data_IF_771638793419
#
_entry.id   IF_771638793419
#
_cell.length_a   1.000
_cell.length_b   1.000
_cell.length_c   1.000
_cell.angle_alpha   90.00
_cell.angle_beta   90.00
_cell.angle_gamma   90.00
#
_symmetry.space_group_name_H-M   'P 1'
#
loop_
_entity.id
_entity.type
_entity.pdbx_description
1 polymer ?
#
# COMPACT_ATOMS: atom_id res chain seq x y z
N UNK A 1 -0.36 -6.77 14.03
CA UNK A 1 -0.34 -8.07 14.05
C UNK A 1 1.10 -8.53 14.19
N UNK A 2 0.87 -10.14 13.84
CA UNK A 2 2.39 -10.37 14.00
C UNK A 2 3.18 -10.54 13.10
N UNK A 3 2.41 -10.14 11.76
CA UNK A 3 3.49 -10.03 10.54
C UNK A 3 3.43 -8.35 10.50
N UNK A 4 3.00 -7.92 10.74
CA UNK A 4 3.10 -6.41 10.66
C UNK A 4 4.52 -6.08 12.00
N UNK A 5 4.61 -6.87 12.80
CA UNK A 5 5.49 -6.62 14.19
C UNK A 5 7.10 -7.16 13.46
N UNK A 6 6.74 -8.31 12.55
CA UNK A 6 8.09 -9.21 12.07
C UNK A 6 8.37 -8.13 10.80
N UNK A 7 7.88 -6.93 10.54
CA UNK A 7 8.27 -5.94 9.20
C UNK A 7 8.83 -4.91 9.88
N UNK A 8 7.98 -4.45 10.69
CA UNK A 8 8.69 -3.51 11.89
C UNK A 8 9.96 -3.96 12.84
N UNK A 9 10.53 -5.17 12.90
CA UNK A 9 11.31 -5.75 13.55
C UNK A 9 12.41 -5.79 12.67
N UNK A 10 11.99 -5.72 11.02
CA UNK A 10 13.54 -6.75 10.42
C UNK A 10 13.50 -4.49 9.77
N UNK A 11 12.97 -3.51 9.94
CA UNK A 11 13.16 -2.22 9.44
C UNK A 11 13.80 -1.82 10.67
N UNK A 12 13.61 -2.29 11.92
CA UNK A 12 14.27 -1.72 13.29
C UNK A 12 15.83 -2.53 12.88
N UNK A 13 16.16 -3.73 12.87
CA UNK A 13 17.24 -3.87 12.46
C UNK A 13 17.98 -3.65 11.53
N UNK A 14 17.38 -2.83 10.54
CA UNK A 14 18.01 -2.00 8.99
C UNK A 14 18.75 -1.17 10.16
N UNK A 15 17.89 -0.09 10.56
CA UNK A 15 18.33 1.07 11.32
C UNK A 15 19.19 1.04 12.03
N UNK A 16 19.56 -0.17 13.24
CA UNK A 16 20.31 -0.80 14.03
C UNK A 16 21.82 -0.37 13.48
N UNK A 17 21.79 -1.04 12.46
CA UNK A 17 22.63 -1.98 11.80
C UNK A 17 23.01 -0.39 10.78
N UNK A 18 22.48 0.12 10.42
CA UNK A 18 22.74 1.84 10.29
C UNK A 18 23.71 2.86 11.00
N UNK A 19 23.40 2.52 12.31
CA UNK A 19 23.97 3.03 13.49
C UNK A 19 22.83 4.03 14.09
N UNK A 20 21.27 3.78 14.00
CA UNK A 20 20.80 4.71 14.34
C UNK A 20 19.88 4.04 15.62
N UNK A 21 20.50 4.57 16.62
CA UNK A 21 19.16 4.28 18.47
C UNK A 21 17.83 4.23 17.08
N UNK A 22 17.31 2.63 17.11
CA UNK A 22 16.07 2.25 16.77
C UNK A 22 15.56 1.50 17.88
N UNK A 23 14.46 1.62 18.64
CA UNK A 23 13.50 1.53 19.49
C UNK A 23 11.74 1.17 18.67
N UNK A 24 11.27 0.05 19.51
CA UNK A 24 10.16 -0.17 19.36
C UNK A 24 9.05 0.16 20.24
N UNK A 25 8.08 1.27 19.71
CA UNK A 25 6.89 1.26 20.39
C UNK A 25 5.67 1.08 20.05
N UNK A 26 4.57 0.80 20.70
CA UNK A 26 3.18 0.73 20.25
C UNK A 26 2.61 2.22 19.76
N UNK A 27 1.59 1.94 19.00
CA UNK A 27 1.41 3.19 18.24
C UNK A 27 0.29 4.41 19.79
N UNK A 28 -0.41 3.38 20.74
CA UNK A 28 -1.19 3.66 22.12
C UNK A 28 0.19 4.37 23.21
N UNK A 29 1.42 4.09 22.97
CA UNK A 29 2.28 4.36 23.88
C UNK A 29 3.24 5.41 23.65
N UNK A 30 2.53 6.01 22.27
CA UNK A 30 2.68 7.19 21.69
C UNK A 30 2.13 8.70 22.59
N UNK A 31 2.79 9.38 23.57
CA UNK A 31 2.35 10.62 23.89
C UNK A 31 2.80 12.10 23.33
N UNK A 32 1.59 12.83 23.27
CA UNK A 32 2.39 14.16 22.77
C UNK A 32 2.15 15.52 24.17
N UNK A 33 3.40 15.84 23.73
CA UNK A 33 3.71 17.31 24.79
C UNK A 33 3.09 18.35 24.17
N UNK A 34 2.01 19.33 25.04
CA UNK A 34 1.63 20.54 24.42
C UNK A 34 2.51 21.35 24.95
N UNK A 35 3.58 21.05 26.14
CA UNK A 35 4.27 21.94 26.41
C UNK A 35 5.47 22.38 25.36
N UNK A 36 6.23 21.18 25.25
CA UNK A 36 7.34 21.36 24.41
C UNK A 36 7.10 20.91 22.92
N UNK A 37 5.70 20.31 22.18
CA UNK A 37 5.43 20.30 21.14
C UNK A 37 6.19 19.43 20.46
N UNK A 38 5.89 17.91 21.16
CA UNK A 38 6.88 17.35 20.89
C UNK A 38 6.30 15.42 21.48
N UNK A 39 6.56 14.87 20.50
CA UNK A 39 5.95 13.28 20.86
C UNK A 39 7.32 12.59 21.66
N UNK A 40 6.62 11.61 22.60
CA UNK A 40 7.07 11.02 23.47
C UNK A 40 6.77 9.33 23.35
N UNK A 41 8.53 8.47 23.97
CA UNK A 41 6.99 7.37 24.24
C UNK A 41 7.10 6.74 25.99
N UNK A 42 7.06 5.67 26.68
CA UNK A 42 6.68 5.74 27.84
C UNK A 42 7.98 5.80 28.30
N UNK A 43 9.16 5.56 28.08
CA UNK A 43 10.35 6.29 29.27
C UNK A 43 10.85 7.94 29.21
N UNK A 44 9.76 8.50 28.83
CA UNK A 44 9.90 10.09 28.23
C UNK A 44 11.36 10.07 27.35
N UNK A 45 11.64 9.10 26.55
CA UNK A 45 12.09 9.51 25.27
C UNK A 45 11.70 10.40 24.40
N UNK A 46 12.29 11.31 23.60
CA UNK A 46 11.72 12.26 22.83
C UNK A 46 11.70 11.33 21.29
N UNK A 47 10.82 11.32 20.44
CA UNK A 47 10.75 10.79 19.29
C UNK A 47 10.60 11.78 18.47
N UNK A 48 11.94 11.91 17.38
CA UNK A 48 12.04 12.87 16.67
C UNK A 48 11.93 12.41 15.30
N UNK A 49 12.25 11.15 15.15
CA UNK A 49 12.06 10.50 13.98
C UNK A 49 11.03 9.11 14.24
N UNK A 50 9.97 8.25 13.33
CA UNK A 50 9.33 7.70 13.54
C UNK A 50 8.97 6.83 12.40
N UNK A 51 9.25 5.16 12.08
CA UNK A 51 8.84 4.11 11.07
C UNK A 51 7.39 3.75 11.15
N UNK A 52 6.37 4.01 10.55
CA UNK A 52 5.41 3.57 10.99
C UNK A 52 4.50 2.59 9.89
N UNK A 53 3.88 1.57 9.78
CA UNK A 53 3.03 0.70 9.15
C UNK A 53 0.88 1.09 9.55
N UNK A 54 1.05 2.22 10.84
CA UNK A 54 -0.30 2.88 11.16
C UNK A 54 -0.54 3.75 9.67
N UNK A 55 -1.34 3.77 9.19
CA UNK A 55 -2.10 4.09 7.51
C UNK A 55 -1.98 5.31 8.06
N UNK A 56 -1.64 6.43 6.94
CA UNK A 56 -1.71 7.73 7.13
C UNK A 56 -3.41 8.50 7.04
N UNK A 57 -4.05 7.77 6.56
CA UNK A 57 -5.75 7.80 6.82
C UNK A 57 -6.19 8.22 8.11
N UNK A 58 -5.96 6.73 8.62
CA UNK A 58 -6.19 6.77 10.08
C UNK A 58 -5.30 7.50 10.76
N UNK A 59 -4.43 8.07 10.88
CA UNK A 59 -3.45 8.56 11.46
C UNK A 59 -4.26 9.83 11.42
N UNK A 60 -4.32 11.07 10.47
CA UNK A 60 -5.18 11.92 10.51
C UNK A 60 -6.83 12.20 10.52
N UNK A 61 -7.36 10.92 10.52
CA UNK A 61 -8.76 10.82 11.04
C UNK A 61 -8.99 10.53 12.91
N UNK A 62 -7.85 10.38 13.19
CA UNK A 62 -7.47 11.14 14.74
C UNK A 62 -7.01 12.37 15.51
N UNK A 63 -7.35 12.50 16.78
CA UNK A 63 -6.68 13.52 17.31
C UNK A 63 -5.40 13.87 17.07
N UNK A 64 -5.06 12.53 17.13
CA UNK A 64 -2.88 12.64 17.20
C UNK A 64 -2.92 12.98 16.18
N UNK A 65 -3.78 13.10 14.87
CA UNK A 65 -3.02 14.36 13.53
C UNK A 65 -3.04 15.82 13.95
N UNK A 66 -3.74 16.02 14.28
CA UNK A 66 -3.31 17.17 14.66
C UNK A 66 -2.47 17.85 15.35
N UNK A 67 -1.55 17.13 15.62
CA UNK A 67 -0.35 17.49 16.33
C UNK A 67 0.87 17.36 15.33
N UNK A 68 0.50 16.57 14.36
CA UNK A 68 1.75 15.96 13.49
C UNK A 68 2.45 17.36 12.98
N UNK A 69 1.52 18.28 12.09
CA UNK A 69 2.16 19.46 12.04
C UNK A 69 2.82 20.68 12.20
N UNK A 70 2.41 20.45 13.87
CA UNK A 70 3.13 21.55 14.39
C UNK A 70 4.47 20.67 14.99
N UNK A 71 4.24 19.65 15.40
CA UNK A 71 5.72 18.78 16.28
C UNK A 71 6.83 18.94 15.14
N UNK A 72 7.90 18.61 15.66
CA UNK A 72 9.45 18.52 14.88
C UNK A 72 9.75 17.45 14.87
N UNK A 73 9.04 16.56 14.20
CA UNK A 73 9.04 15.09 14.00
C UNK A 73 8.85 14.47 12.54
N UNK A 74 9.84 13.76 12.43
CA UNK A 74 10.15 13.36 10.94
C UNK A 74 9.42 11.67 10.71
N UNK A 75 8.43 11.64 9.64
CA UNK A 75 7.66 10.46 9.70
C UNK A 75 8.10 9.49 8.37
N UNK A 76 8.09 8.53 8.37
CA UNK A 76 8.81 7.44 7.26
C UNK A 76 7.98 6.26 7.05
N UNK A 77 6.65 6.28 6.23
CA UNK A 77 6.55 7.22 4.84
C UNK A 77 6.76 8.41 5.04
N UNK A 78 6.70 9.86 4.58
CA UNK A 78 6.00 11.06 4.60
C UNK A 78 4.41 11.03 4.37
N UNK A 79 3.98 12.28 4.74
CA UNK A 79 2.99 12.36 4.55
C UNK A 79 1.84 12.18 2.58
N UNK A 80 2.93 12.91 2.41
CA UNK A 80 2.72 13.18 0.76
C UNK A 80 2.70 11.82 -0.29
N UNK A 81 3.13 10.54 0.41
CA UNK A 81 2.35 9.44 -0.07
C UNK A 81 1.54 8.87 0.19
N UNK A 82 1.11 9.44 1.19
CA UNK A 82 -0.74 9.60 0.64
C UNK A 82 -1.35 9.28 -0.79
N UNK A 83 -0.76 10.85 -1.48
CA UNK A 83 -1.46 10.53 -3.05
C UNK A 83 -1.07 9.21 -3.65
N UNK A 84 0.29 8.90 -3.17
CA UNK A 84 0.81 7.51 -4.16
C UNK A 84 0.00 6.27 -3.80
N UNK A 85 -0.45 6.24 -2.59
CA UNK A 85 -0.89 4.91 -1.99
C UNK A 85 -2.72 4.97 -2.10
N UNK A 86 -3.39 5.87 -2.96
CA UNK A 86 -4.70 6.14 -3.40
C UNK A 86 -4.27 5.95 -4.41
N UNK A 87 -5.85 5.21 -4.71
CA UNK A 87 -6.14 4.33 -5.64
C UNK A 87 -6.97 5.87 -6.91
N UNK A 88 -7.26 6.61 -6.32
CA UNK A 88 -7.69 8.19 -7.03
C UNK A 88 -6.62 8.82 -8.19
N UNK A 89 -5.37 8.67 -7.99
CA UNK A 89 -4.65 9.07 -8.73
C UNK A 89 -4.07 7.66 -10.02
N UNK A 90 -4.80 6.91 -9.96
CA UNK A 90 -4.74 5.76 -11.19
C UNK A 90 -5.64 7.08 -12.09
N UNK A 91 -6.68 7.27 -12.15
CA UNK A 91 -7.51 8.06 -13.32
C UNK A 91 -7.11 9.16 -13.88
N UNK A 92 -6.38 10.08 -12.81
CA UNK A 92 -5.68 11.28 -12.86
C UNK A 92 -4.44 10.66 -13.80
N UNK A 93 -3.61 9.73 -13.61
CA UNK A 93 -2.65 9.28 -14.15
C UNK A 93 -2.74 9.13 -15.47
N UNK A 94 -3.85 8.09 -16.01
CA UNK A 94 -4.61 7.94 -16.90
C UNK A 94 -4.84 9.39 -18.20
N UNK A 95 -5.25 10.18 -17.41
CA UNK A 95 -5.96 11.19 -18.26
C UNK A 95 -4.44 11.95 -18.58
N UNK A 96 -3.52 12.00 -17.74
CA UNK A 96 -2.32 13.14 -17.63
C UNK A 96 -1.29 12.20 -19.03
N UNK A 97 -1.27 10.80 -18.85
CA UNK A 97 -0.75 9.67 -19.89
C UNK A 97 -1.50 9.06 -20.53
N UNK A 98 -2.15 9.50 -21.41
CA UNK A 98 -2.96 8.09 -22.14
C UNK A 98 -2.28 7.07 -22.60
N UNK A 99 -2.34 6.02 -22.90
CA UNK A 99 -1.71 5.15 -23.94
C UNK A 99 0.02 4.78 -22.92
N UNK A 100 0.18 4.98 -22.08
CA UNK A 100 1.58 5.04 -21.35
C UNK A 100 1.27 3.35 -21.17
N UNK A 101 2.47 2.98 -21.86
CA UNK A 101 2.90 1.26 -21.85
C UNK A 101 2.64 0.46 -20.19
N UNK A 102 2.56 1.10 -19.34
CA UNK A 102 2.78 1.02 -17.76
C UNK A 102 1.34 1.30 -17.17
N UNK A 103 0.30 1.41 -17.65
CA UNK A 103 -1.02 2.23 -17.22
C UNK A 103 -2.01 1.47 -17.82
N UNK A 104 -3.05 1.38 -17.58
CA UNK A 104 -4.54 0.95 -17.48
C UNK A 104 -4.83 2.06 -17.59
N UNK A 105 -6.27 1.85 -18.57
CA UNK A 105 -7.05 2.75 -18.18
C UNK A 105 -8.26 2.67 -17.05
N UNK A 106 -8.10 3.66 -16.57
CA UNK A 106 -8.68 4.26 -15.04
C UNK A 106 -9.99 5.22 -15.04
N UNK A 107 -10.62 5.42 -14.90
CA UNK A 107 -11.67 6.50 -14.59
C UNK A 107 -12.44 6.47 -13.38
N UNK A 108 -13.64 7.23 -12.95
CA UNK A 108 -14.34 7.40 -12.03
C UNK A 108 -15.69 7.20 -12.17
N UNK A 109 -16.16 6.64 -13.45
CA UNK A 109 -16.86 6.35 -14.29
C UNK A 109 -16.64 5.15 -14.69
N UNK A 110 -17.81 4.07 -14.43
CA UNK A 110 -17.84 2.63 -14.73
C UNK A 110 -18.25 2.58 -16.59
N UNK A 111 -18.77 3.24 -16.84
CA UNK A 111 -19.94 2.96 -18.02
C UNK A 111 -18.29 3.41 -19.33
N UNK A 112 -17.46 3.82 -19.06
CA UNK A 112 -15.91 4.42 -19.61
C UNK A 112 -15.13 2.89 -20.33
N UNK A 113 -15.65 1.78 -19.71
CA UNK A 113 -15.22 0.37 -19.97
C UNK A 113 -16.35 -0.31 -20.23
N UNK A 114 -16.42 -0.89 -21.29
CA UNK A 114 -17.45 -1.50 -22.01
C UNK A 114 -17.29 -3.13 -22.02
N UNK A 115 -15.90 -3.43 -21.64
CA UNK A 115 -15.45 -4.75 -21.93
C UNK A 115 -15.41 -5.44 -20.47
N UNK A 116 -15.79 -4.88 -19.44
CA UNK A 116 -15.01 -5.36 -17.72
C UNK A 116 -14.25 -4.57 -17.27
N UNK A 117 -14.38 -4.40 -15.84
CA UNK A 117 -13.19 -3.67 -15.35
C UNK A 117 -13.41 -4.13 -14.11
N UNK A 118 -12.29 -3.45 -13.23
CA UNK A 118 -12.13 -3.81 -11.45
C UNK A 118 -12.42 -2.68 -11.13
N UNK A 119 -13.64 -2.77 -10.22
CA UNK A 119 -13.47 -1.72 -9.27
C UNK A 119 -12.82 -1.52 -8.20
N UNK A 120 -12.11 -0.60 -7.40
CA UNK A 120 -11.62 -0.36 -6.75
C UNK A 120 -11.67 0.37 -5.49
N UNK A 121 -12.22 0.27 -4.12
CA UNK A 121 -12.08 1.35 -3.08
C UNK A 121 -10.46 2.42 -3.25
N UNK A 122 -10.53 3.69 -2.84
CA UNK A 122 -10.00 4.98 -2.93
C UNK A 122 -8.54 4.37 -2.02
N UNK A 123 -8.63 3.60 -0.84
CA UNK A 123 -8.06 3.41 0.22
C UNK A 123 -7.64 1.91 0.71
N UNK A 124 -8.18 1.16 -0.36
CA UNK A 124 -8.02 -0.22 -0.07
C UNK A 124 -7.22 -0.77 -0.21
N UNK A 125 -6.46 -2.06 0.66
CA UNK A 125 -5.57 -2.62 0.80
C UNK A 125 -6.07 -4.22 0.46
N UNK A 126 -5.05 -5.08 0.82
CA UNK A 126 -4.83 -6.30 0.49
C UNK A 126 -5.99 -7.26 -0.16
N UNK A 127 -6.67 -6.88 -1.57
CA UNK A 127 -7.55 -7.27 -2.66
C UNK A 127 -9.16 -6.85 -1.93
N UNK A 128 -9.35 -6.34 -0.51
CA UNK A 128 -10.33 -5.85 -0.44
C UNK A 128 -11.58 -5.09 -1.20
N UNK A 129 -12.58 -5.23 -0.74
CA UNK A 129 -13.57 -4.92 -1.81
C UNK A 129 -13.27 -4.50 -3.28
N UNK A 130 -12.59 -5.40 -3.39
CA UNK A 130 -12.69 -5.28 -5.09
C UNK A 130 -13.39 -6.01 -5.95
N UNK A 131 -14.16 -5.57 -6.70
CA UNK A 131 -14.79 -6.33 -7.46
C UNK A 131 -14.63 -6.10 -9.25
N UNK A 132 -14.27 -7.43 -9.81
CA UNK A 132 -13.76 -7.50 -10.98
C UNK A 132 -15.19 -8.21 -11.71
N UNK A 133 -15.25 -7.77 -12.86
CA UNK A 133 -16.89 -8.01 -13.57
C UNK A 133 -15.94 -8.05 -15.36
N UNK A 134 -15.71 -9.25 -15.56
CA UNK A 134 -15.22 -9.19 -17.15
C UNK A 134 -16.75 -9.87 -18.01
N UNK A 135 -16.69 -8.89 -18.61
CA UNK A 135 -17.83 -9.44 -19.62
C UNK A 135 -17.93 -9.77 -20.63
N UNK A 136 -16.69 -10.38 -21.31
CA UNK A 136 -16.50 -11.11 -22.52
C UNK A 136 -16.26 -12.46 -21.98
N UNK A 137 -16.20 -12.83 -20.97
CA UNK A 137 -15.89 -13.91 -20.16
C UNK A 137 -16.63 -14.53 -19.31
N UNK A 138 -17.34 -13.55 -19.19
CA UNK A 138 -18.94 -13.65 -17.84
C UNK A 138 -18.42 -13.92 -16.82
N UNK A 139 -17.23 -13.27 -16.10
CA UNK A 139 -17.18 -13.75 -15.19
C UNK A 139 -17.22 -12.37 -14.07
N UNK A 140 -17.44 -12.70 -13.20
CA UNK A 140 -18.00 -12.29 -11.73
C UNK A 140 -17.18 -12.30 -10.55
N UNK A 141 -16.14 -11.53 -9.75
CA UNK A 141 -15.92 -12.09 -8.44
C UNK A 141 -16.00 -10.65 -7.56
N UNK A 142 -16.05 -10.70 -6.15
CA UNK A 142 -16.24 -9.68 -5.62
C UNK A 142 -15.72 -10.52 -4.41
N UNK A 143 -14.86 -9.31 -3.73
CA UNK A 143 -13.99 -9.80 -2.43
C UNK A 143 -14.85 -8.63 -0.86
N UNK A 144 -14.53 -9.75 0.33
CA UNK A 144 -15.41 -8.73 1.30
C UNK A 144 -14.35 -7.57 1.88
N UNK A 145 -14.65 -6.75 2.92
CA UNK A 145 -13.64 -5.97 3.54
C UNK A 145 -14.94 -4.49 3.90
N UNK A 146 -14.14 -3.78 4.64
CA UNK A 146 -14.52 -2.38 5.35
C UNK A 146 -14.27 -1.16 4.57
N UNK A 147 -13.84 -1.45 3.40
CA UNK A 147 -13.62 0.09 2.13
C UNK A 147 -14.67 0.43 1.73
N UNK A 148 -14.89 1.54 1.39
CA UNK A 148 -16.03 2.30 0.05
C UNK A 148 -16.74 3.41 -0.13
N UNK A 149 -16.27 3.89 1.33
CA UNK A 149 -17.34 4.87 1.81
C UNK A 149 -16.89 6.17 0.75
N UNK A 150 -15.47 5.95 0.57
CA UNK A 150 -14.67 7.48 0.30
C UNK A 150 -14.87 7.63 -1.41
N UNK A 151 -15.40 6.43 -1.79
CA UNK A 151 -15.95 6.37 -3.47
C UNK A 151 -14.75 5.34 -3.68
N UNK A 152 -14.48 4.98 -5.26
CA UNK A 152 -14.07 4.23 -6.31
C UNK A 152 -13.30 4.52 -7.01
N UNK A 153 -12.49 4.25 -7.62
CA UNK A 153 -12.17 3.82 -9.64
C UNK A 153 -12.67 2.55 -10.02
N UNK A 154 -12.74 2.65 -11.12
CA UNK A 154 -12.73 1.97 -12.62
C UNK A 154 -11.86 1.36 -13.18
N UNK A 155 -10.98 0.68 -12.73
CA UNK A 155 -9.74 0.27 -13.99
C UNK A 155 -10.10 -0.65 -15.28
N UNK A 156 -9.07 -0.78 -16.37
CA UNK A 156 -9.42 -2.02 -16.91
C UNK A 156 -8.58 -3.13 -16.52
N UNK A 157 -9.69 -4.60 -17.02
CA UNK A 157 -9.26 -5.82 -16.40
C UNK A 157 -7.30 -6.07 -17.07
N UNK A 158 -6.51 -6.06 -16.52
CA UNK A 158 -5.13 -6.60 -16.53
C UNK A 158 -5.02 -8.46 -17.19
N UNK A 159 -4.83 -8.85 -17.90
CA UNK A 159 -4.51 -10.06 -18.50
C UNK A 159 -3.69 -10.53 -17.38
N UNK A 160 -3.85 -11.39 -16.02
CA UNK A 160 -2.79 -11.69 -14.97
C UNK A 160 -2.39 -12.71 -15.86
N UNK A 161 -0.91 -13.08 -15.88
CA UNK A 161 -0.57 -14.44 -16.72
C UNK A 161 -1.38 -15.77 -15.07
N UNK A 162 -1.36 -16.77 -16.27
CA UNK A 162 -2.08 -17.46 -14.88
C UNK A 162 -1.16 -18.92 -15.75
N UNK A 163 -0.18 -19.54 -14.59
CA UNK A 163 0.65 -20.68 -14.57
C UNK A 163 0.42 -21.37 -13.80
N UNK A 164 -0.23 -23.03 -14.86
CA UNK A 164 -1.05 -24.18 -13.54
C UNK A 164 -2.25 -23.69 -13.16
N UNK A 165 -2.31 -23.05 -13.41
CA UNK A 165 -3.93 -22.20 -12.39
C UNK A 165 -3.72 -21.05 -11.52
N UNK A 166 -2.46 -21.13 -11.44
CA UNK A 166 -1.43 -19.82 -10.51
C UNK A 166 -1.63 -18.36 -11.12
N UNK A 167 -2.75 -17.74 -10.65
CA UNK A 167 -2.36 -16.08 -11.08
C UNK A 167 -0.90 -15.28 -10.69
N UNK A 168 -0.03 -15.02 -11.27
CA UNK A 168 0.91 -14.08 -10.55
C UNK A 168 1.43 -13.30 -10.84
N UNK A 169 1.90 -12.00 -9.68
CA UNK A 169 1.64 -10.93 -9.85
C UNK A 169 3.61 -10.52 -9.44
N UNK A 170 3.83 -9.40 -10.21
CA UNK A 170 5.23 -9.09 -9.27
C UNK A 170 5.35 -7.86 -8.29
N UNK A 171 5.59 -7.60 -7.43
CA UNK A 171 6.09 -6.73 -6.62
C UNK A 171 7.08 -6.54 -6.66
N UNK A 172 7.15 -5.20 -7.22
CA UNK A 172 8.61 -4.40 -7.37
C UNK A 172 9.01 -3.13 -6.35
N UNK A 173 10.11 -3.44 -5.17
CA UNK A 173 10.67 -2.78 -4.67
C UNK A 173 10.99 -1.53 -5.05
N UNK A 174 10.90 -0.37 -4.22
CA UNK A 174 11.80 0.97 -5.04
C UNK A 174 12.40 1.61 -3.23
N UNK A 175 13.58 1.75 -3.09
CA UNK A 175 14.09 2.30 -1.97
C UNK A 175 14.84 3.93 -2.57
N UNK A 176 14.68 4.54 -1.53
CA UNK A 176 15.04 6.69 -2.67
C UNK A 176 15.02 6.33 -3.44
N UNK A 177 13.97 6.15 -4.24
CA UNK A 177 13.58 5.91 -6.05
C UNK A 177 14.09 5.28 -6.92
N UNK A 178 14.97 4.05 -6.28
CA UNK A 178 15.65 2.99 -6.78
C UNK A 178 15.14 2.05 -7.27
N UNK A 179 15.08 1.03 -7.96
CA UNK A 179 14.69 0.34 -8.16
C UNK A 179 15.38 -1.11 -7.19
N UNK A 180 14.99 -1.77 -6.30
CA UNK A 180 15.90 -2.49 -5.66
C UNK A 180 15.76 -3.74 -5.06
N UNK A 181 14.51 -4.66 -5.58
CA UNK A 181 14.29 -6.32 -6.16
C UNK A 181 12.72 -5.82 -6.23
N UNK A 182 12.77 -7.73 -6.36
CA UNK A 182 11.00 -8.17 -6.86
C UNK A 182 10.46 -9.19 -6.20
N UNK A 183 9.54 -9.77 -5.95
CA UNK A 183 8.67 -10.37 -5.28
C UNK A 183 7.65 -10.93 -5.70
N UNK A 184 7.45 -12.29 -6.26
CA UNK A 184 6.20 -12.79 -6.78
C UNK A 184 5.48 -13.46 -5.93
N UNK A 185 4.13 -12.87 -6.28
CA UNK A 185 2.93 -13.67 -5.56
C UNK A 185 1.98 -14.15 -6.08
N UNK A 186 1.49 -15.67 -5.95
CA UNK A 186 0.56 -15.88 -6.55
C UNK A 186 -0.47 -16.04 -5.89
N UNK A 187 -1.70 -16.30 -6.62
CA UNK A 187 -3.04 -16.97 -6.19
C UNK A 187 -3.81 -17.74 -7.25
N UNK A 188 -5.30 -18.80 -6.65
CA UNK A 188 -5.36 -19.50 -7.30
C UNK A 188 -6.71 -18.33 -8.10
N UNK A 189 -7.09 -17.05 -7.42
CA UNK A 189 -8.04 -16.26 -8.30
C UNK A 189 -7.25 -15.33 -8.78
N UNK A 190 -7.90 -14.61 -10.07
CA UNK A 190 -7.15 -13.58 -10.61
C UNK A 190 -7.21 -12.08 -9.34
N UNK A 191 -8.00 -12.05 -8.23
CA UNK A 191 -7.74 -11.55 -7.77
C UNK A 191 -7.04 -11.32 -6.23
N UNK A 192 -5.66 -11.14 -6.68
CA UNK A 192 -4.70 -11.49 -5.13
C UNK A 192 -4.96 -11.01 -3.66
N UNK A 193 -4.63 -11.51 -2.76
CA UNK A 193 -5.32 -11.38 -1.69
C UNK A 193 -4.03 -11.35 -0.63
N UNK A 194 -3.74 -10.68 1.21
CA UNK A 194 -2.93 -11.08 1.84
C UNK A 194 -2.16 -12.31 1.97
N UNK A 195 -3.41 -13.37 2.04
CA UNK A 195 -3.30 -14.85 1.67
C UNK A 195 -2.39 -15.71 0.49
N UNK A 196 -2.31 -14.55 -0.43
CA UNK A 196 -1.50 -15.16 -1.70
C UNK A 196 0.26 -15.41 -1.70
N UNK A 197 0.03 -16.57 -2.09
CA UNK A 197 1.65 -17.24 -1.40
C UNK A 197 2.40 -16.42 -2.22
N UNK A 198 4.10 -15.87 -1.55
CA UNK A 198 5.06 -15.80 -1.83
C UNK A 198 5.99 -16.79 -2.61
N UNK A 199 6.55 -16.72 -3.92
CA UNK A 199 6.78 -17.94 -4.62
C UNK A 199 8.38 -17.39 -4.73
N UNK A 200 9.17 -18.14 -4.26
CA UNK A 200 10.39 -18.43 -4.76
C UNK A 200 10.85 -17.93 -6.43
N UNK A 201 11.50 -16.79 -6.53
CA UNK A 201 12.20 -16.61 -7.83
C UNK A 201 13.85 -16.43 -8.04
N UNK A 202 14.85 -17.07 -8.92
CA UNK A 202 15.93 -16.41 -8.92
C UNK A 202 16.16 -16.23 -10.38
N UNK A 203 17.46 -15.14 -10.74
CA UNK A 203 17.58 -14.90 -11.79
C UNK A 203 18.81 -15.70 -12.54
N UNK A 204 18.75 -16.27 -13.72
CA UNK A 204 19.45 -16.77 -14.26
C UNK A 204 20.54 -15.81 -15.38
N UNK A 205 21.84 -15.79 -15.54
CA UNK A 205 22.66 -14.85 -16.01
C UNK A 205 22.09 -15.71 -17.46
N UNK A 206 21.87 -14.14 -18.50
CA UNK A 206 22.12 -14.88 -19.90
C UNK A 206 23.24 -15.60 -20.36
N UNK A 207 23.02 -16.62 -21.01
CA UNK A 207 24.11 -17.68 -21.21
C UNK A 207 24.52 -17.14 -22.81
#
# INVERSE_FOLDING_TARGET
HEEDRVTVEYLRDVALQAGFDARYVSMEDIGFSSETNRFYDIEENEIRCLFKLYPWEWLLAEDFGLHISAAAITLFEPAWKMVLSNKAILPILWELYPDHPNLLPAFFESERLTDGYVRKPFFSREGANILMQDRRMNYHEETEGTYGEEGYIYQEIAKSPCFDGNYAIIGSWVINGLSAGIGIREDDTPITKNTSRFVPHLFRPNS
#
